data_IF_597781297761
#
_entry.id   IF_597781297761
#
_cell.length_a   1.000
_cell.length_b   1.000
_cell.length_c   1.000
_cell.angle_alpha   90.00
_cell.angle_beta   90.00
_cell.angle_gamma   90.00
#
_symmetry.space_group_name_H-M   'P 1'
#
loop_
_entity.id
_entity.type
_entity.pdbx_description
1 polymer ?
#
# COMPACT_ATOMS: atom_id res chain seq x y z
N UNK A 1 -17.66 16.66 -3.97
CA UNK A 1 -17.65 15.10 -3.46
C UNK A 1 -17.20 13.80 -4.20
N UNK A 2 -16.31 13.27 -4.12
CA UNK A 2 -15.94 12.38 -5.43
C UNK A 2 -17.22 11.34 -5.66
N UNK A 3 -17.28 10.98 -6.65
CA UNK A 3 -18.33 10.11 -7.60
C UNK A 3 -18.32 8.73 -6.39
N UNK A 4 -19.10 7.92 -6.22
CA UNK A 4 -18.92 6.23 -6.42
C UNK A 4 -18.93 5.26 -7.54
N UNK A 5 -18.21 4.10 -6.77
CA UNK A 5 -17.53 2.88 -8.13
C UNK A 5 -16.85 3.66 -8.86
N UNK A 6 -15.99 4.50 -8.73
CA UNK A 6 -14.92 5.19 -9.59
C UNK A 6 -13.66 4.98 -8.56
N UNK A 7 -12.35 4.62 -9.57
CA UNK A 7 -11.20 4.47 -8.75
C UNK A 7 -10.54 6.10 -8.69
N UNK A 8 -9.81 6.62 -7.68
CA UNK A 8 -8.97 7.70 -7.42
C UNK A 8 -7.54 7.42 -8.02
N UNK A 9 -6.75 8.27 -8.42
CA UNK A 9 -5.62 7.75 -8.08
C UNK A 9 -5.06 9.26 -7.42
N UNK A 10 -5.12 9.49 -6.15
CA UNK A 10 -4.96 10.56 -6.09
C UNK A 10 -4.32 10.34 -3.90
N UNK A 11 -3.74 10.77 -3.04
CA UNK A 11 -3.92 10.93 -1.85
C UNK A 11 -5.13 10.09 -0.86
N UNK A 12 -4.61 9.31 -0.18
CA UNK A 12 -6.16 9.00 0.37
C UNK A 12 -6.33 9.76 1.16
N UNK A 13 -5.72 10.65 2.13
CA UNK A 13 -6.41 11.68 3.14
C UNK A 13 -7.10 12.35 2.58
N UNK A 14 -6.61 13.42 1.27
CA UNK A 14 -7.23 14.06 0.57
C UNK A 14 -8.12 13.74 -0.11
N UNK A 15 -8.51 12.26 -0.34
CA UNK A 15 -9.56 11.47 -0.95
C UNK A 15 -10.98 11.72 0.41
N UNK A 16 -10.48 11.27 1.38
CA UNK A 16 -11.72 11.00 2.76
C UNK A 16 -12.15 11.82 2.97
N UNK A 17 -11.25 13.08 2.97
CA UNK A 17 -11.88 14.82 3.20
C UNK A 17 -12.97 14.92 2.15
N UNK A 18 -13.06 14.57 1.24
CA UNK A 18 -14.01 14.92 0.35
C UNK A 18 -15.88 14.32 1.05
N UNK A 19 -15.63 13.46 1.85
CA UNK A 19 -16.99 12.61 2.09
C UNK A 19 -17.22 13.23 3.97
N UNK A 20 -18.53 13.42 3.40
CA UNK A 20 -19.09 13.52 5.16
C UNK A 20 -18.32 12.84 6.36
N UNK A 21 -18.43 12.83 7.35
CA UNK A 21 -18.27 11.61 9.11
C UNK A 21 -19.62 10.73 8.56
N UNK A 22 -18.91 9.79 8.97
CA UNK A 22 -19.82 8.33 9.18
C UNK A 22 -20.18 7.91 7.28
N UNK A 23 -19.71 8.38 6.40
CA UNK A 23 -20.52 8.05 5.22
C UNK A 23 -20.29 6.51 5.20
N UNK A 24 -19.25 5.89 5.48
CA UNK A 24 -18.83 4.44 4.72
C UNK A 24 -19.49 3.41 6.49
N UNK A 25 -19.61 2.15 5.76
CA UNK A 25 -20.16 1.31 6.98
C UNK A 25 -18.69 0.35 7.21
N UNK A 26 -17.85 0.61 6.33
CA UNK A 26 -16.32 -0.72 6.72
C UNK A 26 -15.45 0.45 5.66
N UNK A 27 -14.14 0.18 6.08
CA UNK A 27 -12.87 0.39 5.62
C UNK A 27 -12.33 -0.91 5.31
N UNK A 28 -11.99 -1.26 3.72
CA UNK A 28 -10.81 -1.43 4.19
C UNK A 28 -9.25 -1.09 3.72
N UNK A 29 -8.33 -1.45 4.66
CA UNK A 29 -6.98 -0.42 4.55
C UNK A 29 -5.91 -1.11 4.08
N UNK A 30 -4.58 -0.58 3.53
CA UNK A 30 -3.74 -1.58 3.61
C UNK A 30 -2.64 -0.45 3.28
N UNK A 31 -2.56 -0.19 4.03
CA UNK A 31 -1.66 1.27 4.78
C UNK A 31 0.14 0.79 4.86
N UNK A 32 0.75 2.01 4.49
CA UNK A 32 2.30 1.71 4.26
C UNK A 32 2.75 0.85 6.23
N UNK A 33 2.96 0.10 5.98
CA UNK A 33 3.81 -0.82 7.27
C UNK A 33 5.29 -0.60 7.83
N UNK A 34 5.87 0.59 7.13
CA UNK A 34 7.31 0.91 7.51
C UNK A 34 8.41 -0.16 7.35
N UNK A 35 8.06 -1.24 5.95
CA UNK A 35 9.32 -2.43 6.58
C UNK A 35 10.14 -1.76 4.98
N UNK A 36 10.27 -0.82 4.36
CA UNK A 36 11.21 -0.62 3.59
C UNK A 36 11.06 -1.15 2.66
N UNK A 37 9.92 -1.90 2.23
CA UNK A 37 10.21 -2.85 0.99
C UNK A 37 10.58 -2.43 -0.73
N UNK A 38 10.30 -1.02 -0.62
CA UNK A 38 10.14 -0.13 -2.45
C UNK A 38 11.81 0.58 -2.06
N UNK A 39 12.51 0.72 -0.95
CA UNK A 39 13.74 1.05 -0.59
C UNK A 39 14.77 0.74 -2.10
N UNK A 40 14.90 -0.35 -2.33
CA UNK A 40 15.59 -0.36 -3.47
C UNK A 40 14.87 -0.38 -5.12
N UNK A 41 13.64 -0.47 -4.76
CA UNK A 41 13.23 -0.24 -6.35
C UNK A 41 13.01 -1.84 -7.13
N UNK A 42 12.96 -2.92 -6.26
CA UNK A 42 13.70 -3.96 -6.65
C UNK A 42 12.33 -4.92 -6.54
N UNK A 43 11.59 -5.84 -7.67
CA UNK A 43 10.72 -6.61 -7.21
C UNK A 43 11.44 -7.82 -6.35
N UNK A 44 10.37 -8.83 -5.70
CA UNK A 44 11.10 -9.75 -4.54
C UNK A 44 12.31 -10.85 -5.98
N UNK A 45 13.13 -10.83 -5.51
CA UNK A 45 14.24 -11.68 -6.11
C UNK A 45 14.85 -12.47 -5.86
N UNK A 46 14.50 -13.49 -6.17
CA UNK A 46 15.17 -15.13 -5.22
C UNK A 46 15.13 -16.23 -5.97
N UNK A 47 16.19 -17.05 -6.24
CA UNK A 47 16.04 -18.96 -6.87
C UNK A 47 16.00 -19.18 -4.92
N UNK A 48 15.04 -19.93 -5.23
CA UNK A 48 14.78 -20.88 -3.72
C UNK A 48 14.20 -22.45 -4.40
N UNK A 49 14.19 -23.30 -3.14
CA UNK A 49 13.79 -24.70 -3.33
C UNK A 49 12.22 -24.22 -2.14
N UNK A 50 10.96 -25.33 -2.48
CA UNK A 50 9.80 -25.00 -2.05
C UNK A 50 9.62 -26.85 -2.23
N UNK A 51 8.48 -27.67 -1.48
CA UNK A 51 8.62 -28.79 -1.73
C UNK A 51 7.44 -29.29 -2.68
N UNK A 52 7.83 -28.18 -3.58
CA UNK A 52 7.00 -28.79 -5.04
C UNK A 52 7.68 -28.11 -6.44
N UNK A 53 9.18 -27.75 -6.15
CA UNK A 53 9.61 -27.05 -6.66
C UNK A 53 10.78 -26.54 -6.20
N UNK A 54 11.53 -25.94 -7.38
CA UNK A 54 12.60 -24.81 -7.40
C UNK A 54 11.79 -23.11 -8.31
N UNK A 55 11.72 -22.06 -7.26
CA UNK A 55 11.38 -21.44 -8.42
C UNK A 55 12.85 -19.86 -8.77
N UNK A 56 12.93 -19.45 -9.69
CA UNK A 56 14.10 -18.23 -10.06
C UNK A 56 13.49 -17.78 -10.58
N UNK A 57 13.27 -16.23 -9.37
CA UNK A 57 12.71 -15.19 -9.91
C UNK A 57 13.65 -13.42 -10.00
N UNK A 58 13.46 -13.24 -11.85
CA UNK A 58 14.41 -12.04 -11.88
C UNK A 58 13.96 -10.94 -11.35
N UNK A 59 15.01 -9.98 -10.46
CA UNK A 59 14.42 -8.67 -10.09
C UNK A 59 14.01 -8.14 -11.32
N UNK A 60 12.84 -7.63 -11.57
CA UNK A 60 12.44 -6.68 -12.06
C UNK A 60 12.72 -5.03 -11.38
N UNK A 61 13.20 -4.26 -11.83
CA UNK A 61 13.55 -2.75 -11.66
C UNK A 61 12.69 -2.29 -11.54
N UNK A 62 12.25 -1.19 -10.65
CA UNK A 62 10.94 -0.11 -10.65
C UNK A 62 11.70 1.09 -10.25
N UNK A 63 11.08 2.02 -10.08
CA UNK A 63 11.71 3.34 -9.14
C UNK A 63 10.99 3.17 -7.65
N UNK A 64 12.40 2.62 -7.13
CA UNK A 64 12.51 2.91 -5.58
C UNK A 64 11.44 4.10 -5.31
N UNK A 65 11.09 4.33 -4.01
CA UNK A 65 10.11 5.38 -3.04
C UNK A 65 10.70 4.94 -1.25
N UNK A 66 10.17 5.85 -0.72
CA UNK A 66 10.10 6.08 0.53
C UNK A 66 8.08 5.78 1.23
N UNK A 67 7.46 5.56 0.43
CA UNK A 67 6.32 5.22 0.46
C UNK A 67 6.18 4.24 2.07
N UNK A 68 7.06 3.20 2.14
CA UNK A 68 6.76 2.49 2.64
C UNK A 68 7.87 2.42 4.24
N UNK A 69 8.41 3.44 3.99
CA UNK A 69 9.16 3.80 5.19
C UNK A 69 9.28 3.93 6.62
N UNK A 70 7.47 4.32 7.01
CA UNK A 70 7.36 4.37 8.46
C UNK A 70 5.51 3.61 8.46
N UNK A 71 5.09 3.01 9.15
CA UNK A 71 3.40 3.01 9.36
C UNK A 71 3.05 4.62 10.07
N UNK A 72 1.66 4.58 9.18
CA UNK A 72 0.62 5.07 9.71
C UNK A 72 0.89 5.44 11.35
N UNK A 73 0.94 7.07 12.04
CA UNK A 73 0.54 7.54 13.26
C UNK A 73 -0.91 6.85 13.93
N UNK A 74 -0.96 6.62 15.20
CA UNK A 74 -1.78 6.13 15.94
C UNK A 74 -3.48 6.89 15.95
N UNK A 75 -3.17 8.58 15.17
CA UNK A 75 -4.39 8.91 15.04
C UNK A 75 -4.80 8.66 13.36
N UNK A 76 -4.14 8.08 12.45
CA UNK A 76 -4.51 7.43 11.39
C UNK A 76 -5.92 6.51 11.74
N UNK A 77 -5.50 5.59 12.70
CA UNK A 77 -6.29 4.43 13.09
C UNK A 77 -7.07 4.97 13.89
N UNK A 78 -6.99 6.04 14.38
CA UNK A 78 -8.44 6.37 15.21
C UNK A 78 -9.79 7.09 14.59
N UNK A 79 -9.35 7.25 13.05
CA UNK A 79 -10.31 8.51 12.03
C UNK A 79 -10.73 7.14 10.78
N UNK A 80 -10.51 6.05 11.25
CA UNK A 80 -11.39 4.52 10.59
C UNK A 80 -12.26 4.54 11.33
#
# INVERSE_FOLDING_TARGET
>A
MLELNKLYNMDCMEGMKAFPDKYFDLAIVDPPYGIGINKNGHTLAGSGNFKGGNFNVAARKYKGGEWDSESPKKEYYKEL
#
